data_IF_820416533132
#
_entry.id   IF_820416533132
#
_cell.length_a   1.000
_cell.length_b   1.000
_cell.length_c   1.000
_cell.angle_alpha   90.00
_cell.angle_beta   90.00
_cell.angle_gamma   90.00
#
_symmetry.space_group_name_H-M   'P 1'
#
loop_
_entity.id
_entity.type
_entity.pdbx_description
1 polymer ?
#
# COMPACT_ATOMS: atom_id res chain seq x y z
N UNK A 1 0.84 7.68 11.93
CA UNK A 1 -0.74 7.32 11.90
C UNK A 1 -0.58 5.99 11.20
N UNK A 2 -1.77 5.37 11.36
CA UNK A 2 -1.94 4.09 11.02
C UNK A 2 -2.56 4.21 9.15
N UNK A 3 -2.56 3.70 8.20
CA UNK A 3 -3.05 3.80 7.06
C UNK A 3 -4.33 4.24 6.82
N UNK A 4 -5.33 3.68 7.55
CA UNK A 4 -7.04 4.22 7.58
C UNK A 4 -7.13 6.03 7.72
N UNK A 5 -6.14 6.47 8.44
CA UNK A 5 -6.21 7.87 8.67
C UNK A 5 -4.94 8.75 8.27
N UNK A 6 -4.51 7.90 6.76
CA UNK A 6 -3.25 8.88 6.20
C UNK A 6 -4.02 8.31 4.32
N UNK A 7 -5.23 9.46 4.30
CA UNK A 7 -6.45 9.26 2.93
C UNK A 7 -4.81 9.75 1.84
N UNK A 8 -5.11 9.31 0.54
CA UNK A 8 -4.63 9.83 -0.45
C UNK A 8 -5.42 11.47 -0.71
N UNK A 9 -5.37 12.16 0.25
CA UNK A 9 -5.72 13.73 -0.16
C UNK A 9 -5.75 13.98 -1.36
N UNK A 10 -4.75 13.97 -2.05
CA UNK A 10 -5.09 14.93 -3.44
C UNK A 10 -5.46 13.94 -4.61
N UNK A 11 -5.83 14.95 -5.59
CA UNK A 11 -6.17 14.73 -6.58
C UNK A 11 -5.41 13.38 -7.74
N UNK A 12 -3.98 12.93 -6.92
CA UNK A 12 -3.34 11.91 -7.47
C UNK A 12 -4.01 10.50 -7.30
N UNK A 13 -4.61 10.19 -6.29
CA UNK A 13 -5.12 9.36 -5.69
C UNK A 13 -6.30 9.24 -6.62
N UNK A 14 -7.09 7.78 -7.50
CA UNK A 14 -8.11 7.67 -8.03
C UNK A 14 -9.20 7.37 -6.81
N UNK A 15 -10.28 8.05 -6.20
CA UNK A 15 -11.25 7.73 -5.66
C UNK A 15 -12.40 6.79 -5.89
N UNK A 16 -12.56 6.56 -7.20
CA UNK A 16 -13.16 5.89 -8.05
C UNK A 16 -12.31 4.67 -8.04
N UNK A 17 -10.88 3.96 -7.66
CA UNK A 17 -10.64 2.88 -7.48
C UNK A 17 -9.98 2.87 -5.85
N UNK A 18 -11.12 2.24 -4.80
CA UNK A 18 -11.16 2.39 -3.31
C UNK A 18 -9.64 1.71 -3.40
N UNK A 19 -8.72 2.38 -2.40
CA UNK A 19 -7.49 2.02 -1.83
C UNK A 19 -8.13 1.02 -0.89
N UNK A 20 -7.18 -0.29 -0.86
CA UNK A 20 -7.15 -1.49 -0.08
C UNK A 20 -5.72 -1.76 0.53
N UNK A 21 -5.97 -1.98 2.17
CA UNK A 21 -4.80 -1.93 3.06
C UNK A 21 -4.19 -3.34 2.75
N UNK A 22 -2.90 -3.59 2.13
CA UNK A 22 -2.56 -4.89 2.09
C UNK A 22 -1.46 -4.98 3.20
N UNK A 23 -0.85 -4.19 4.17
CA UNK A 23 -0.50 -4.66 5.26
C UNK A 23 -0.29 -3.42 6.51
N UNK A 24 -0.60 -3.35 7.83
CA UNK A 24 -0.69 -2.81 8.56
C UNK A 24 -0.04 -3.58 9.98
N UNK A 25 1.28 -2.79 10.38
CA UNK A 25 1.50 -3.57 11.56
C UNK A 25 2.17 -2.28 12.71
N UNK A 26 1.40 -2.22 14.05
CA UNK A 26 1.78 -1.86 14.43
C UNK A 26 3.25 -2.27 15.74
N UNK A 27 3.64 -3.14 15.47
CA UNK A 27 4.91 -3.57 15.78
C UNK A 27 6.16 -2.73 14.52
N UNK A 28 5.91 -3.28 13.70
CA UNK A 28 6.94 -2.87 13.04
C UNK A 28 6.49 -1.07 12.10
N UNK A 29 5.55 -0.71 12.94
CA UNK A 29 5.33 1.06 12.57
C UNK A 29 5.03 1.25 11.65
N UNK A 30 4.62 0.59 10.25
CA UNK A 30 4.38 0.15 9.01
C UNK A 30 3.08 -0.06 8.51
N UNK A 31 3.34 0.86 6.82
CA UNK A 31 1.81 0.60 6.48
C UNK A 31 1.99 0.44 4.79
N UNK A 32 1.29 -0.59 4.57
CA UNK A 32 1.23 -0.41 2.59
C UNK A 32 -0.24 -0.94 2.16
N UNK A 33 -0.49 -0.38 1.70
CA UNK A 33 -1.77 0.24 0.47
C UNK A 33 -1.46 0.00 -1.31
N UNK A 34 -2.77 -0.42 -1.61
CA UNK A 34 -2.94 -0.34 -2.71
C UNK A 34 -3.87 0.50 -3.50
N UNK A 35 -3.64 1.02 -4.72
CA UNK A 35 -4.93 1.86 -4.62
C UNK A 35 -4.27 2.55 -6.21
N UNK A 36 -5.06 3.11 -7.16
CA UNK A 36 -4.67 3.61 -8.43
C UNK A 36 -4.27 5.08 -7.85
N UNK A 37 -2.96 5.40 -8.76
CA UNK A 37 -1.70 6.59 -8.54
C UNK A 37 -2.22 7.18 -9.88
N UNK A 38 -1.78 8.56 -10.28
CA UNK A 38 -2.58 9.19 -11.48
C UNK A 38 -2.91 8.29 -12.39
N UNK A 39 -2.45 8.13 -13.50
CA UNK A 39 -3.31 6.90 -14.17
C UNK A 39 -2.90 5.14 -14.04
N UNK A 40 -2.05 5.20 -13.04
CA UNK A 40 -1.52 3.81 -12.64
C UNK A 40 -1.63 2.65 -11.85
N UNK A 41 -2.20 1.54 -11.33
CA UNK A 41 -2.07 1.32 -10.04
C UNK A 41 -0.98 1.35 -9.24
N UNK A 42 -1.01 1.17 -8.24
CA UNK A 42 0.07 1.40 -7.39
C UNK A 42 0.50 0.55 -6.23
N UNK A 43 1.74 0.23 -5.52
CA UNK A 43 1.35 0.16 -4.49
C UNK A 43 2.40 1.55 -3.65
N UNK A 44 1.55 1.70 -2.00
CA UNK A 44 2.21 2.93 -1.74
C UNK A 44 2.54 2.23 -0.50
N UNK A 45 4.10 2.84 0.23
CA UNK A 45 4.25 2.36 1.79
C UNK A 45 4.79 3.47 2.27
N UNK A 46 4.65 3.34 4.09
CA UNK A 46 4.52 4.47 4.67
C UNK A 46 5.30 4.11 5.87
N UNK A 47 5.85 5.00 6.71
CA UNK A 47 6.39 4.42 8.46
C UNK A 47 5.18 5.10 8.83
N UNK A 48 4.73 4.73 9.87
CA UNK A 48 3.51 5.18 10.59
C UNK A 48 4.05 6.28 12.22
N UNK A 49 4.85 6.29 12.01
CA UNK A 49 5.74 7.46 13.19
C UNK A 49 5.43 7.39 14.53
N UNK A 50 4.86 6.14 15.33
CA UNK A 50 4.36 6.14 16.82
C UNK A 50 3.96 7.37 17.52
N UNK A 51 4.41 8.74 17.69
CA UNK A 51 3.85 10.00 18.64
C UNK A 51 4.03 11.01 17.01
N UNK A 52 4.28 10.58 15.94
CA UNK A 52 4.20 11.58 14.75
C UNK A 52 3.95 11.39 14.01
N UNK A 53 3.62 12.20 12.95
CA UNK A 53 3.05 11.38 11.45
C UNK A 53 3.20 10.54 10.80
N UNK A 54 4.41 10.15 11.34
CA UNK A 54 5.62 9.63 9.89
C UNK A 54 5.72 10.11 8.58
N UNK A 55 6.36 9.07 8.33
CA UNK A 55 7.02 9.47 7.06
C UNK A 55 6.39 8.43 5.90
N UNK A 56 6.59 9.02 4.61
CA UNK A 56 6.88 10.37 4.14
C UNK A 56 5.59 11.53 4.27
N UNK A 57 6.30 12.77 4.28
CA UNK A 57 5.29 13.97 4.85
C UNK A 57 5.54 14.79 3.78
N UNK A 58 4.49 15.62 3.30
CA UNK A 58 4.96 16.61 2.45
C UNK A 58 3.60 17.97 2.86
N UNK A 59 4.44 19.16 3.07
CA UNK A 59 3.68 20.67 3.82
C UNK A 59 3.61 20.23 5.28
N UNK A 60 3.86 19.33 6.01
CA UNK A 60 3.36 18.80 6.77
C UNK A 60 1.63 17.78 7.40
N UNK A 61 1.72 17.27 5.69
CA UNK A 61 0.44 16.25 5.76
C UNK A 61 1.10 14.78 5.14
N UNK A 62 0.67 13.56 6.07
CA UNK A 62 1.37 12.35 5.57
C UNK A 62 1.06 12.10 4.16
N UNK A 63 2.01 11.35 3.53
CA UNK A 63 1.56 10.91 2.33
C UNK A 63 2.35 9.72 2.06
N UNK A 64 2.31 9.08 1.04
CA UNK A 64 2.56 8.27 0.77
C UNK A 64 4.05 7.74 -0.38
N UNK A 65 4.65 6.54 -0.16
CA UNK A 65 5.95 6.80 -0.85
C UNK A 65 4.82 5.92 -2.46
N UNK A 66 5.30 6.20 -3.15
CA UNK A 66 4.87 5.27 -4.59
C UNK A 66 5.49 3.97 -5.21
N UNK A 67 6.01 2.99 -5.15
CA UNK A 67 6.54 2.14 -5.09
C UNK A 67 6.41 1.50 -6.99
N UNK A 68 7.61 1.57 -7.71
CA UNK A 68 7.53 1.00 -9.02
C UNK A 68 6.75 0.16 -9.22
N UNK A 69 6.74 -0.60 -10.14
CA UNK A 69 5.75 -2.42 -10.32
C UNK A 69 6.74 -3.41 -9.87
N UNK A 70 8.15 -2.93 -10.77
CA UNK A 70 9.09 -4.33 -10.34
C UNK A 70 9.39 -4.27 -8.70
N UNK A 71 9.25 -3.13 -7.77
CA UNK A 71 9.29 -3.22 -6.38
C UNK A 71 8.33 -3.78 -5.50
N UNK A 72 7.45 -2.82 -6.28
CA UNK A 72 5.50 -3.73 -5.68
C UNK A 72 5.48 -5.10 -5.92
N UNK A 73 5.71 -5.86 -6.95
CA UNK A 73 5.21 -6.59 -7.22
C UNK A 73 5.89 -7.64 -6.14
N UNK A 74 7.46 -7.33 -5.71
CA UNK A 74 8.27 -8.08 -4.60
C UNK A 74 7.50 -8.05 -3.43
N UNK A 75 7.21 -6.68 -3.41
CA UNK A 75 6.82 -6.35 -1.80
C UNK A 75 5.46 -7.40 -1.62
N UNK A 76 4.53 -7.04 -2.55
CA UNK A 76 3.27 -7.90 -2.39
C UNK A 76 3.53 -9.86 -2.05
N UNK A 77 4.43 -10.10 -3.02
CA UNK A 77 4.57 -11.69 -2.51
C UNK A 77 5.34 -11.82 -1.49
N UNK A 78 6.15 -11.02 -1.25
CA UNK A 78 7.09 -11.49 0.63
C UNK A 78 5.83 -11.03 1.42
N UNK A 79 4.76 -9.75 1.22
CA UNK A 79 3.69 -9.66 2.14
C UNK A 79 2.50 -11.12 1.88
N UNK A 80 2.10 -11.73 1.25
CA UNK A 80 1.71 -12.98 0.85
C UNK A 80 2.20 -14.28 1.80
N UNK A 81 3.38 -14.22 1.92
CA UNK A 81 4.35 -15.56 2.13
C UNK A 81 3.91 -15.32 3.89
N UNK A 82 4.57 -13.98 4.22
CA UNK A 82 3.89 -13.37 5.65
C UNK A 82 2.85 -13.91 6.06
N UNK A 83 1.72 -13.26 5.08
CA UNK A 83 0.79 -13.77 5.71
C UNK A 83 0.14 -14.88 5.87
N UNK A 84 0.40 -16.19 4.81
CA UNK A 84 0.40 -17.28 5.26
C UNK A 84 1.05 -18.06 6.20
N UNK A 85 1.96 -17.66 6.37
CA UNK A 85 3.20 -18.33 7.16
C UNK A 85 2.63 -18.26 9.09
N UNK A 86 2.19 -16.80 8.51
CA UNK A 86 1.43 -16.31 10.17
C UNK A 86 0.18 -16.65 10.72
N UNK A 87 -0.49 -17.12 9.69
CA UNK A 87 -2.02 -17.21 9.88
C UNK A 87 -2.75 -16.35 9.54
N UNK A 88 -2.07 -14.54 9.52
CA UNK A 88 -2.37 -13.60 9.44
C UNK A 88 -3.50 -13.56 8.35
N UNK A 89 -4.49 -13.60 7.99
CA UNK A 89 -5.53 -13.86 6.87
C UNK A 89 -6.54 -12.09 6.59
N UNK A 90 -6.50 -11.66 7.59
CA UNK A 90 -7.15 -9.92 7.77
C UNK A 90 -7.12 -9.17 6.65
N UNK A 91 -6.11 -9.13 5.39
CA UNK A 91 -5.53 -8.63 4.20
C UNK A 91 -5.09 -9.66 3.40
N UNK A 92 -5.56 -10.69 3.54
CA UNK A 92 -5.26 -11.99 2.36
C UNK A 92 -5.60 -11.85 0.76
N UNK A 93 -7.13 -11.31 0.58
CA UNK A 93 -7.88 -10.80 0.06
C UNK A 93 -7.41 -9.64 -1.03
N UNK A 94 -6.98 -8.69 -0.32
CA UNK A 94 -6.37 -7.10 -0.74
C UNK A 94 -4.89 -7.95 -1.36
N UNK A 95 -4.20 -8.33 -1.14
CA UNK A 95 -3.00 -8.54 -1.20
C UNK A 95 -2.84 -9.48 -2.57
N UNK A 96 -4.20 -10.85 -2.57
CA UNK A 96 -4.52 -11.38 -3.53
C UNK A 96 -4.97 -10.49 -4.99
N UNK A 97 -5.51 -9.84 -4.43
CA UNK A 97 -5.91 -8.61 -5.77
C UNK A 97 -5.19 -8.01 -5.90
N UNK A 98 -4.41 -7.38 -5.10
CA UNK A 98 -3.12 -6.37 -5.68
C UNK A 98 -2.27 -6.73 -6.66
N UNK A 99 -1.88 -8.46 -6.29
CA UNK A 99 -1.16 -8.73 -7.16
C UNK A 99 -1.61 -9.53 -8.57
N UNK A 100 -2.73 -9.61 -8.64
CA UNK A 100 -3.56 -10.16 -9.56
C UNK A 100 -3.65 -8.72 -10.91
N UNK A 101 -4.07 -7.30 -10.15
CA UNK A 101 -4.31 -6.33 -10.70
C UNK A 101 -2.93 -5.85 -11.31
N UNK A 102 -1.74 -5.83 -10.55
CA UNK A 102 -0.63 -5.40 -11.28
C UNK A 102 0.04 -6.79 -11.81
N UNK A 103 0.19 -7.68 -11.77
CA UNK A 103 0.55 -8.69 -12.78
C UNK A 103 -0.16 -8.54 -14.07
N UNK A 104 -1.33 -7.91 -14.41
CA UNK A 104 -2.24 -7.78 -15.67
C UNK A 104 -1.56 -6.78 -16.19
N UNK A 105 -1.02 -5.14 -15.32
CA UNK A 105 -0.82 -4.45 -15.30
C UNK A 105 0.89 -4.61 -16.52
N UNK A 106 1.30 -5.01 -15.64
CA UNK A 106 2.69 -5.19 -16.21
C UNK A 106 2.75 -6.19 -17.55
N UNK A 107 2.05 -7.04 -17.59
CA UNK A 107 1.79 -8.05 -18.58
C UNK A 107 1.70 -7.10 -20.37
N UNK A 108 0.62 -6.03 -20.01
CA UNK A 108 0.20 -5.15 -20.64
C UNK A 108 0.98 -3.92 -21.20
N UNK A 109 2.03 -3.54 -20.68
CA UNK A 109 2.58 -2.93 -20.54
C UNK A 109 3.97 -3.14 -22.18
#
# INVERSE_FOLDING_TARGET
MKAEKVKPKDWLWDEHYPIRIVFESDEENYSVIWGKYKRNKALGVRWNGGTTRGYPGQGGHPTWYVEPDFIAIAILQRLLTLAIDSGQTKYLDNIKFAINELTDQMTNE
#
